data_IF_682824387015
#
_entry.id   IF_682824387015
#
_cell.length_a   1.000
_cell.length_b   1.000
_cell.length_c   1.000
_cell.angle_alpha   90.00
_cell.angle_beta   90.00
_cell.angle_gamma   90.00
#
_symmetry.space_group_name_H-M   'P 1'
#
loop_
_entity.id
_entity.type
_entity.pdbx_description
1 polymer ?
#
# COMPACT_ATOMS: atom_id res chain seq x y z
N UNK A 1 21.16 -1.42 -14.36
CA UNK A 1 20.78 -2.56 -13.65
C UNK A 1 19.30 -2.42 -12.67
N UNK A 2 19.64 -1.23 -11.81
CA UNK A 2 18.29 -1.10 -11.06
C UNK A 2 18.46 0.56 -11.08
N UNK A 3 16.99 0.79 -11.09
CA UNK A 3 16.79 2.39 -10.88
C UNK A 3 15.56 2.51 -9.74
N UNK A 4 15.44 3.89 -8.91
CA UNK A 4 14.66 4.27 -7.84
C UNK A 4 13.86 5.73 -8.03
N UNK A 5 12.79 5.59 -8.11
CA UNK A 5 11.99 6.60 -8.29
C UNK A 5 11.00 6.79 -6.63
N UNK A 6 11.26 8.14 -6.05
CA UNK A 6 10.45 8.50 -4.80
C UNK A 6 8.84 9.47 -5.54
N UNK A 7 7.85 9.18 -5.53
CA UNK A 7 6.64 10.35 -6.02
C UNK A 7 7.69 11.54 -5.46
N UNK A 8 7.03 12.53 -6.62
CA UNK A 8 7.78 14.31 -5.97
C UNK A 8 8.94 14.42 -6.14
N UNK A 9 10.18 13.37 -6.70
CA UNK A 9 11.73 13.74 -6.41
C UNK A 9 11.91 13.05 -8.17
N UNK A 10 13.45 13.47 -8.53
CA UNK A 10 13.76 13.23 -10.05
C UNK A 10 14.09 11.41 -9.62
N UNK A 11 14.35 10.83 -10.19
CA UNK A 11 14.50 9.43 -11.01
C UNK A 11 16.32 9.59 -10.20
N UNK A 12 16.23 8.17 -9.54
CA UNK A 12 17.72 8.14 -8.93
C UNK A 12 18.45 6.62 -9.60
N UNK A 13 19.25 7.06 -10.53
CA UNK A 13 20.21 5.86 -11.10
C UNK A 13 21.73 5.95 -10.43
N UNK A 14 22.05 6.77 -9.17
CA UNK A 14 23.62 6.78 -9.01
C UNK A 14 23.78 5.50 -7.84
N UNK A 15 23.90 4.10 -8.11
CA UNK A 15 23.33 2.66 -7.58
C UNK A 15 25.15 2.52 -7.23
N UNK A 16 25.66 2.60 -5.80
CA UNK A 16 26.86 2.06 -5.97
C UNK A 16 26.60 0.72 -5.33
N UNK A 17 27.71 -0.48 -6.68
CA UNK A 17 27.88 -1.59 -6.02
C UNK A 17 28.98 -1.68 -4.48
N UNK A 18 28.23 -2.34 -3.30
CA UNK A 18 28.84 -2.71 -2.48
C UNK A 18 29.62 -4.11 -2.50
N UNK A 19 29.47 -4.68 -3.22
CA UNK A 19 29.70 -6.20 -3.10
C UNK A 19 31.03 -6.14 -4.47
N UNK A 20 32.52 -6.02 -4.15
CA UNK A 20 33.25 -6.58 -5.20
C UNK A 20 33.69 -8.00 -5.08
N UNK A 21 33.23 -8.73 -5.92
CA UNK A 21 33.15 -10.23 -5.80
C UNK A 21 34.34 -10.68 -6.59
N UNK A 22 35.12 -11.27 -7.10
CA UNK A 22 36.55 -11.46 -7.62
C UNK A 22 36.70 -11.81 -9.06
N UNK A 23 35.69 -11.96 -9.08
CA UNK A 23 34.51 -13.02 -10.22
C UNK A 23 33.93 -11.42 -11.19
N UNK A 24 33.97 -10.18 -10.82
CA UNK A 24 34.11 -9.13 -11.67
C UNK A 24 32.08 -8.73 -11.60
N UNK A 25 31.13 -9.09 -10.90
CA UNK A 25 29.76 -9.01 -11.54
C UNK A 25 29.50 -8.92 -9.42
N UNK A 26 29.72 -7.66 -9.63
CA UNK A 26 28.65 -7.03 -8.52
C UNK A 26 26.92 -7.70 -8.35
N UNK A 27 26.77 -8.59 -7.03
CA UNK A 27 25.76 -9.01 -6.80
C UNK A 27 25.10 -8.18 -5.62
N UNK A 28 25.75 -7.07 -4.80
CA UNK A 28 24.72 -6.34 -4.10
C UNK A 28 25.08 -5.00 -4.49
N UNK A 29 24.34 -3.99 -4.18
CA UNK A 29 24.16 -2.85 -4.68
C UNK A 29 23.03 -1.70 -3.24
N UNK A 30 23.95 -0.36 -3.55
CA UNK A 30 23.14 0.48 -2.46
C UNK A 30 22.38 1.62 -3.01
N UNK A 31 21.43 2.01 -2.89
CA UNK A 31 20.97 3.79 -2.96
C UNK A 31 21.05 4.00 -1.66
N UNK A 32 21.42 5.44 -1.72
CA UNK A 32 21.63 6.39 -0.31
C UNK A 32 20.35 7.19 -0.54
N UNK A 33 18.90 7.76 -0.22
CA UNK A 33 18.17 8.27 -0.01
C UNK A 33 18.09 9.39 0.97
N UNK A 34 17.90 10.67 0.96
CA UNK A 34 17.41 11.55 1.62
C UNK A 34 15.98 11.92 2.28
N UNK A 35 16.04 10.98 3.71
CA UNK A 35 14.43 11.42 4.03
C UNK A 35 13.96 12.86 4.43
N UNK A 36 14.58 13.61 3.59
CA UNK A 36 14.02 14.94 3.13
C UNK A 36 13.69 15.49 2.41
N UNK A 37 12.34 16.05 1.61
CA UNK A 37 10.95 16.12 2.58
C UNK A 37 10.85 14.49 2.84
N UNK A 38 9.86 13.82 3.50
CA UNK A 38 9.19 12.61 3.71
C UNK A 38 8.36 12.16 2.98
N UNK A 39 8.67 10.64 2.79
CA UNK A 39 7.87 9.80 1.88
C UNK A 39 7.89 8.59 2.31
N UNK A 40 6.53 7.76 1.70
CA UNK A 40 6.24 6.66 2.32
C UNK A 40 6.68 5.58 0.91
N UNK A 41 6.56 5.61 -0.02
CA UNK A 41 6.54 4.87 -1.04
C UNK A 41 7.77 5.36 -2.02
N UNK A 42 8.05 4.14 -2.36
CA UNK A 42 9.61 4.33 -3.16
C UNK A 42 9.12 2.80 -4.36
N UNK A 43 9.13 3.22 -5.39
CA UNK A 43 9.38 2.74 -6.93
C UNK A 43 10.85 2.07 -6.98
N UNK A 44 10.79 0.47 -7.20
CA UNK A 44 12.23 0.49 -7.88
C UNK A 44 12.03 -0.57 -9.01
N UNK A 45 12.48 -0.01 -10.11
CA UNK A 45 12.42 -1.27 -11.50
C UNK A 45 13.60 -1.03 -12.07
N UNK A 46 13.80 -2.09 -12.94
CA UNK A 46 14.63 -2.52 -13.69
C UNK A 46 14.81 -1.29 -15.01
N UNK A 47 16.48 -0.84 -15.58
CA UNK A 47 17.03 -0.38 -16.05
C UNK A 47 16.48 -0.84 -17.62
N UNK A 48 15.96 -0.31 -19.04
CA UNK A 48 15.98 -0.77 -20.50
C UNK A 48 17.50 -1.64 -20.46
N UNK A 49 16.80 -3.34 -21.12
CA UNK A 49 18.15 -4.04 -21.53
C UNK A 49 18.56 -4.58 -20.06
N UNK A 50 18.19 -4.34 -18.88
CA UNK A 50 18.85 -5.09 -17.36
C UNK A 50 17.82 -6.57 -17.58
N UNK A 51 18.55 -7.82 -17.30
CA UNK A 51 17.97 -9.12 -17.51
C UNK A 51 19.26 -9.87 -16.65
N UNK A 52 18.18 -10.21 -15.03
CA UNK A 52 19.00 -11.03 -14.00
C UNK A 52 19.53 -12.17 -14.88
N UNK A 53 20.64 -12.90 -14.06
CA UNK A 53 20.56 -14.33 -14.33
C UNK A 53 19.47 -15.39 -14.11
N UNK A 54 19.51 -16.58 -15.00
CA UNK A 54 18.25 -17.66 -14.80
C UNK A 54 18.26 -17.39 -13.40
N UNK A 55 17.12 -18.18 -13.10
CA UNK A 55 16.77 -18.32 -11.39
C UNK A 55 17.28 -17.52 -10.51
N UNK A 56 17.13 -16.64 -10.94
CA UNK A 56 17.75 -15.31 -9.31
C UNK A 56 16.68 -14.17 -9.86
N UNK A 57 16.52 -13.44 -8.41
CA UNK A 57 15.95 -12.22 -8.32
C UNK A 57 16.81 -11.37 -7.37
N UNK A 58 16.26 -10.38 -7.22
CA UNK A 58 17.24 -8.96 -6.83
C UNK A 58 15.92 -8.58 -5.39
N UNK A 59 16.49 -9.07 -4.55
CA UNK A 59 15.92 -8.37 -2.83
C UNK A 59 16.42 -7.39 -2.63
N UNK A 60 15.13 -6.73 -2.13
CA UNK A 60 15.19 -5.52 -1.48
C UNK A 60 15.01 -4.91 -0.15
N UNK A 61 16.16 -4.75 0.49
CA UNK A 61 16.10 -4.06 1.89
C UNK A 61 16.19 -2.62 2.37
N UNK A 62 15.37 -2.76 3.01
CA UNK A 62 15.55 -1.13 3.45
C UNK A 62 16.44 -0.95 5.12
N UNK A 63 17.21 -0.05 5.49
CA UNK A 63 17.68 0.28 6.74
C UNK A 63 17.65 1.74 6.40
N UNK A 64 16.92 2.03 7.80
CA UNK A 64 16.23 3.10 8.28
C UNK A 64 17.40 4.11 9.68
N UNK A 65 17.49 4.96 9.25
CA UNK A 65 18.10 5.45 10.87
C UNK A 65 17.02 5.52 11.83
N UNK A 66 17.47 5.45 12.86
CA UNK A 66 16.87 5.14 14.34
C UNK A 66 16.16 6.86 14.33
N UNK A 67 15.13 6.85 14.90
CA UNK A 67 14.69 8.20 15.06
C UNK A 67 15.11 8.97 16.78
N UNK A 68 15.56 7.81 17.23
CA UNK A 68 16.33 8.23 18.84
C UNK A 68 17.77 8.92 18.75
N UNK A 69 18.41 7.77 17.92
CA UNK A 69 19.71 7.85 18.06
C UNK A 69 20.79 8.15 16.70
N UNK A 70 20.00 8.17 15.80
CA UNK A 70 20.26 8.95 14.39
C UNK A 70 20.92 8.04 13.77
N UNK A 71 21.50 6.45 14.11
CA UNK A 71 22.46 5.62 13.66
C UNK A 71 21.47 4.43 12.68
N UNK A 72 22.24 4.23 11.82
CA UNK A 72 21.68 2.98 10.97
C UNK A 72 20.83 1.51 11.43
N UNK A 73 19.70 1.83 11.17
CA UNK A 73 19.27 0.48 12.38
C UNK A 73 19.50 -1.24 11.04
N UNK A 74 19.24 -2.19 11.56
CA UNK A 74 19.59 -3.10 10.70
C UNK A 74 18.60 -3.21 9.64
N UNK A 75 19.09 -3.95 8.00
CA UNK A 75 18.62 -4.16 7.02
C UNK A 75 17.36 -4.94 7.28
N UNK A 76 15.92 -4.12 6.98
CA UNK A 76 14.47 -5.00 6.95
C UNK A 76 14.62 -5.52 5.38
N UNK A 77 14.45 -7.00 5.38
CA UNK A 77 13.48 -7.01 3.78
C UNK A 77 12.26 -6.40 3.39
N UNK A 78 12.24 -5.74 2.10
CA UNK A 78 10.79 -5.00 2.06
C UNK A 78 10.07 -5.23 0.58
N UNK A 79 10.66 -6.23 -0.01
CA UNK A 79 10.21 -7.28 -1.10
C UNK A 79 11.34 -7.36 -1.74
N UNK A 80 10.93 -7.93 -3.07
CA UNK A 80 11.61 -8.72 -4.36
C UNK A 80 11.42 -8.15 -5.68
N UNK A 81 12.52 -8.11 -6.51
CA UNK A 81 12.14 -7.93 -8.17
C UNK A 81 12.67 -9.44 -8.90
N UNK A 82 12.22 -9.79 -9.96
CA UNK A 82 12.28 -10.64 -10.94
C UNK A 82 12.24 -10.35 -11.92
N UNK A 83 12.95 -10.89 -13.52
CA UNK A 83 12.67 -10.75 -14.70
C UNK A 83 11.23 -10.17 -15.13
N UNK A 84 9.84 -11.64 -14.59
CA UNK A 84 8.96 -12.09 -14.62
C UNK A 84 8.06 -10.22 -13.97
N UNK A 85 8.56 -9.73 -13.00
CA UNK A 85 8.01 -8.69 -12.37
C UNK A 85 9.37 -7.42 -12.51
N UNK A 86 9.47 -6.91 -13.56
CA UNK A 86 10.70 -5.72 -13.38
C UNK A 86 10.65 -4.43 -12.42
N UNK A 87 9.37 -4.21 -11.78
CA UNK A 87 9.23 -3.01 -11.61
C UNK A 87 7.95 -3.69 -10.01
N UNK A 88 8.32 -2.91 -8.88
CA UNK A 88 7.50 -2.92 -7.83
C UNK A 88 7.66 -1.60 -6.62
N UNK A 89 6.17 -1.29 -6.79
CA UNK A 89 6.41 -0.36 -5.27
C UNK A 89 6.77 -0.71 -3.96
N UNK A 90 6.99 -0.38 -3.28
CA UNK A 90 7.42 -0.85 -2.07
C UNK A 90 7.05 0.49 -0.87
N UNK A 91 6.52 0.05 0.53
CA UNK A 91 6.08 1.36 1.39
C UNK A 91 7.06 0.99 2.31
N UNK A 92 8.24 1.98 2.65
CA UNK A 92 8.95 2.74 3.60
C UNK A 92 8.74 3.33 5.24
N UNK A 93 8.07 2.60 5.74
CA UNK A 93 8.06 3.30 6.81
C UNK A 93 8.98 4.08 8.02
N UNK A 94 9.11 5.17 7.58
CA UNK A 94 10.38 6.02 8.19
C UNK A 94 10.04 5.88 9.81
N UNK A 95 8.73 6.30 10.08
CA UNK A 95 8.49 6.25 11.69
C UNK A 95 8.34 4.88 11.46
N UNK A 96 9.13 4.35 12.39
CA UNK A 96 9.52 3.02 13.17
C UNK A 96 7.66 2.30 13.62
N UNK A 97 7.44 1.45 12.98
CA UNK A 97 6.50 0.42 13.84
C UNK A 97 7.15 0.02 15.08
N UNK A 98 7.19 1.08 16.44
CA UNK A 98 7.12 0.70 17.67
C UNK A 98 5.27 0.34 17.66
N UNK A 99 4.83 -0.73 17.94
CA UNK A 99 3.49 -0.79 18.61
C UNK A 99 3.41 0.15 19.80
N UNK A 100 2.68 1.05 19.37
CA UNK A 100 2.52 2.05 20.65
C UNK A 100 0.94 1.78 20.88
N UNK A 101 1.02 1.35 22.58
CA UNK A 101 -0.39 1.14 22.99
C UNK A 101 -1.00 2.29 22.86
N UNK A 102 -2.42 2.14 22.69
CA UNK A 102 -3.38 3.03 22.71
C UNK A 102 -3.27 4.29 23.73
N UNK A 103 -3.09 3.65 24.86
CA UNK A 103 -2.35 4.84 25.71
C UNK A 103 -1.33 6.32 24.85
N UNK A 104 -0.72 5.83 24.23
CA UNK A 104 0.01 6.50 23.57
C UNK A 104 -0.41 7.30 22.17
N UNK A 105 -1.55 7.09 22.08
CA UNK A 105 -2.03 7.97 21.01
C UNK A 105 -2.85 9.14 21.21
N UNK A 106 -3.17 8.77 22.59
CA UNK A 106 -4.41 10.66 22.90
C UNK A 106 -3.36 11.27 23.17
N UNK A 107 -2.16 11.21 23.51
CA UNK A 107 -1.19 12.41 23.80
C UNK A 107 -0.61 13.24 22.17
N UNK A 108 -1.14 12.51 21.26
CA UNK A 108 -0.55 12.81 19.54
C UNK A 108 -1.77 14.00 19.14
N UNK A 109 -3.07 13.95 19.94
CA UNK A 109 -3.94 15.63 19.75
C UNK A 109 -3.63 16.27 20.40
N UNK A 110 -2.74 16.46 20.75
CA UNK A 110 -2.53 18.07 21.26
C UNK A 110 -1.23 18.94 20.77
N UNK A 111 -0.29 18.55 19.68
CA UNK A 111 0.95 18.90 19.30
C UNK A 111 0.86 19.14 17.94
N UNK A 112 -0.46 20.23 17.92
CA UNK A 112 -0.50 21.30 16.47
C UNK A 112 0.38 21.69 16.57
N UNK A 113 1.80 21.51 16.41
CA UNK A 113 3.01 22.55 16.20
C UNK A 113 4.98 22.59 15.74
N UNK A 114 4.87 20.94 15.84
CA UNK A 114 6.29 20.53 15.92
C UNK A 114 6.22 19.78 14.86
N UNK A 115 7.16 20.43 13.26
CA UNK A 115 7.44 19.24 12.69
C UNK A 115 8.81 18.76 13.31
N UNK A 116 8.45 17.42 13.94
CA UNK A 116 9.75 16.55 14.25
C UNK A 116 10.73 16.99 13.67
N UNK A 117 12.18 16.96 14.05
CA UNK A 117 13.48 16.88 13.30
C UNK A 117 13.84 15.62 13.33
N UNK A 118 13.90 14.89 13.12
CA UNK A 118 13.70 13.47 13.39
C UNK A 118 14.04 12.54 11.36
N UNK A 119 13.93 14.00 10.85
CA UNK A 119 14.09 13.20 9.36
C UNK A 119 15.57 14.31 8.57
N UNK A 120 16.52 14.26 9.49
CA UNK A 120 17.65 15.06 8.81
C UNK A 120 18.67 13.26 8.77
N UNK A 121 17.44 12.21 8.51
CA UNK A 121 18.08 10.88 8.30
C UNK A 121 18.66 10.70 6.66
N UNK A 122 19.20 9.12 6.60
CA UNK A 122 19.64 9.07 5.23
C UNK A 122 18.74 7.36 4.95
N UNK A 123 17.96 7.05 4.18
CA UNK A 123 17.43 5.90 3.88
C UNK A 123 18.44 5.28 3.00
N UNK A 124 19.05 4.22 3.26
CA UNK A 124 19.90 3.18 2.95
C UNK A 124 19.37 2.17 2.03
N UNK A 125 18.50 2.31 1.11
CA UNK A 125 18.12 1.14 0.02
C UNK A 125 18.73 -0.11 -0.75
N UNK A 126 19.34 -1.25 0.38
CA UNK A 126 20.47 -2.40 -0.65
C UNK A 126 19.59 -3.33 -1.28
N UNK A 127 20.27 -3.31 -2.97
CA UNK A 127 19.34 -4.47 -3.39
C UNK A 127 20.45 -5.64 -3.54
N UNK A 128 20.36 -7.28 -3.36
CA UNK A 128 20.96 -8.08 -3.40
C UNK A 128 20.62 -9.30 -4.48
N UNK A 129 21.30 -9.12 -5.25
CA UNK A 129 20.98 -10.58 -6.55
C UNK A 129 21.06 -11.88 -5.59
N UNK A 130 20.27 -12.64 -5.57
CA UNK A 130 20.27 -13.97 -4.92
C UNK A 130 19.38 -14.54 -6.00
N UNK A 131 20.04 -16.06 -5.80
CA UNK A 131 18.92 -17.49 -6.09
C UNK A 131 17.12 -17.31 -5.61
N UNK A 132 15.87 -17.13 -6.57
CA UNK A 132 14.85 -17.29 -6.24
C UNK A 132 14.60 -18.33 -5.36
N UNK A 133 15.04 -19.03 -5.05
CA UNK A 133 14.36 -20.08 -4.17
C UNK A 133 14.95 -19.64 -2.32
N UNK A 134 16.31 -18.85 -2.57
CA UNK A 134 16.22 -17.79 -1.44
C UNK A 134 15.74 -16.73 -1.07
N UNK A 135 14.99 -16.10 -1.95
CA UNK A 135 13.77 -14.83 -2.06
C UNK A 135 12.25 -15.43 -1.57
N UNK A 136 12.33 -16.61 -2.51
CA UNK A 136 10.54 -17.13 -1.72
C UNK A 136 10.19 -17.23 -0.67
N UNK A 137 11.17 -17.88 0.22
CA UNK A 137 10.45 -17.88 1.48
C UNK A 137 10.77 -16.39 2.59
N UNK A 138 11.34 -15.45 2.23
CA UNK A 138 11.42 -14.03 2.72
C UNK A 138 10.07 -13.53 2.05
N UNK A 139 9.75 -13.58 1.05
CA UNK A 139 8.71 -12.94 0.32
C UNK A 139 7.25 -13.79 0.63
N UNK A 140 7.38 -14.90 1.35
CA UNK A 140 5.88 -15.55 2.14
C UNK A 140 5.85 -14.92 3.73
N UNK A 141 7.39 -14.55 4.09
CA UNK A 141 7.12 -13.69 5.88
C UNK A 141 6.89 -12.44 5.60
N UNK A 142 7.20 -11.78 4.06
CA UNK A 142 6.75 -10.41 4.77
C UNK A 142 5.44 -10.00 4.02
N UNK A 143 4.67 -11.10 3.40
CA UNK A 143 3.16 -11.36 3.27
C UNK A 143 1.97 -11.88 4.13
N UNK A 144 2.97 -12.56 4.93
CA UNK A 144 2.31 -12.76 6.44
C UNK A 144 2.37 -11.62 7.41
N UNK A 145 3.59 -10.93 7.52
CA UNK A 145 3.51 -9.97 8.58
C UNK A 145 2.63 -8.69 7.79
N UNK A 146 2.72 -8.65 6.68
CA UNK A 146 1.57 -6.90 6.09
C UNK A 146 0.00 -8.36 6.49
N UNK A 147 -0.04 -9.31 6.65
CA UNK A 147 -1.07 -9.52 7.16
C UNK A 147 -1.39 -9.37 8.39
N UNK A 148 -0.42 -9.77 9.53
CA UNK A 148 -0.57 -9.44 10.60
C UNK A 148 -0.76 -7.96 11.14
N UNK A 149 -0.17 -6.92 10.39
CA UNK A 149 -0.22 -5.93 10.92
C UNK A 149 -1.83 -5.15 10.13
N UNK A 150 -2.14 -6.00 9.37
CA UNK A 150 -3.87 -5.52 9.04
C UNK A 150 -4.73 -7.04 9.77
N UNK A 151 -5.16 -6.49 10.75
CA UNK A 151 -5.94 -7.36 11.19
C UNK A 151 -7.63 -7.30 10.12
N UNK A 152 -7.60 -8.27 9.76
CA UNK A 152 -8.74 -8.38 8.83
C UNK A 152 -8.35 -9.73 7.62
N UNK A 153 -9.11 -10.75 7.97
CA UNK A 153 -8.59 -12.36 7.18
C UNK A 153 -8.61 -12.15 5.72
N UNK A 154 -7.35 -12.55 5.44
CA UNK A 154 -6.98 -12.61 3.68
C UNK A 154 -6.27 -13.53 3.60
N UNK A 155 -7.00 -14.48 2.92
CA UNK A 155 -5.76 -15.99 2.25
C UNK A 155 -6.38 -15.37 1.51
N UNK A 156 -5.05 -15.29 0.51
CA UNK A 156 -4.76 -15.24 -1.16
C UNK A 156 -3.73 -15.92 -1.55
N UNK A 157 -4.30 -17.24 -2.14
CA UNK A 157 -3.54 -18.01 -3.03
C UNK A 157 -3.19 -17.24 -4.50
N UNK A 158 -2.11 -17.37 -4.81
CA UNK A 158 -1.57 -17.36 -6.19
C UNK A 158 -2.68 -17.43 -7.42
N UNK A 159 -2.49 -16.40 -8.28
CA UNK A 159 -2.93 -16.64 -9.53
C UNK A 159 -4.18 -15.26 -9.78
N UNK A 160 -3.99 -14.99 -10.76
CA UNK A 160 -4.84 -14.27 -11.80
C UNK A 160 -5.65 -12.87 -11.16
N UNK A 161 -4.94 -11.85 -11.94
CA UNK A 161 -5.64 -10.66 -12.15
C UNK A 161 -6.34 -10.16 -11.17
N UNK A 162 -5.80 -9.17 -10.19
CA UNK A 162 -6.35 -7.64 -9.68
C UNK A 162 -7.88 -7.53 -10.90
N UNK A 163 -9.04 -7.43 -9.69
CA UNK A 163 -10.15 -7.20 -9.65
C UNK A 163 -10.74 -7.34 -8.10
N UNK A 164 -10.47 -6.42 -7.41
CA UNK A 164 -11.14 -6.83 -6.30
C UNK A 164 -12.15 -6.88 -6.17
N UNK A 165 -12.97 -7.90 -5.85
CA UNK A 165 -14.35 -8.42 -6.42
C UNK A 165 -14.86 -7.79 -5.30
N UNK A 166 -15.49 -6.68 -4.65
CA UNK A 166 -16.37 -6.24 -3.65
C UNK A 166 -17.86 -7.35 -4.14
N UNK A 167 -17.56 -8.08 -2.73
CA UNK A 167 -18.15 -9.24 -2.76
C UNK A 167 -19.48 -8.67 -3.16
N UNK A 168 -20.39 -9.50 -4.31
CA UNK A 168 -21.66 -9.04 -4.53
C UNK A 168 -22.78 -9.23 -3.54
N UNK A 169 -21.97 -9.34 -2.25
CA UNK A 169 -23.23 -9.59 -0.91
C UNK A 169 -22.80 -8.23 -0.57
N UNK A 170 -21.99 -7.30 -0.50
CA UNK A 170 -21.34 -5.97 -0.08
C UNK A 170 -22.16 -5.05 -0.96
N UNK A 171 -21.61 -5.50 -2.56
CA UNK A 171 -22.61 -4.69 -2.82
C UNK A 171 -24.22 -4.37 -3.31
N UNK A 172 -24.54 -5.50 -3.20
CA UNK A 172 -26.37 -5.70 -2.28
C UNK A 172 -26.81 -5.10 -1.46
N UNK A 173 -25.88 -5.24 0.01
CA UNK A 173 -25.72 -4.62 1.07
C UNK A 173 -26.07 -2.93 1.01
N UNK A 174 -24.91 -2.81 0.08
CA UNK A 174 -24.88 -0.65 0.14
C UNK A 174 -25.55 -0.15 -0.98
N UNK A 175 -26.49 -1.22 -2.16
CA UNK A 175 -27.14 -0.85 -3.25
C UNK A 175 -28.94 -0.82 -2.32
N UNK A 176 -29.29 -1.91 -0.83
CA UNK A 176 -29.88 -1.60 -0.24
C UNK A 176 -29.99 -0.62 1.15
N UNK A 177 -28.64 -0.38 1.44
CA UNK A 177 -28.87 0.79 2.28
C UNK A 177 -29.12 1.98 1.89
N UNK A 178 -28.26 2.24 0.29
CA UNK A 178 -28.51 3.53 -0.34
C UNK A 178 -30.14 3.72 -0.44
N UNK A 179 -30.83 2.93 -1.04
CA UNK A 179 -32.57 2.80 -1.03
C UNK A 179 -33.63 3.25 0.03
N UNK A 180 -32.78 2.34 1.13
CA UNK A 180 -33.66 2.29 2.41
C UNK A 180 -33.25 3.85 3.40
N UNK A 181 -32.25 4.49 2.65
CA UNK A 181 -32.31 5.96 3.70
C UNK A 181 -32.68 6.50 2.46
N UNK A 182 -33.26 6.55 1.12
CA UNK A 182 -34.14 7.32 0.28
C UNK A 182 -35.07 7.46 0.40
N UNK A 183 -35.74 5.75 0.74
CA UNK A 183 -37.02 5.59 0.78
C UNK A 183 -37.75 6.26 2.32
N UNK A 184 -36.81 6.01 3.64
CA UNK A 184 -36.57 6.40 5.13
C UNK A 184 -37.43 8.04 4.81
N UNK A 185 -36.47 8.88 4.08
CA UNK A 185 -36.97 10.35 3.48
C UNK A 185 -37.73 10.81 3.52
N UNK A 186 -38.79 9.99 2.58
CA UNK A 186 -40.23 9.72 2.17
C UNK A 186 -41.16 9.14 2.71
N UNK A 187 -40.94 8.24 3.54
CA UNK A 187 -41.79 7.45 4.37
C UNK A 187 -42.64 8.32 5.12
N UNK A 188 -44.00 8.35 4.78
CA UNK A 188 -44.74 9.08 5.63
C UNK A 188 -45.75 8.56 6.51
N UNK A 189 -45.55 8.34 7.72
CA UNK A 189 -46.10 7.33 9.17
C UNK A 189 -47.90 7.43 9.01
N UNK A 190 -48.73 6.75 8.22
CA UNK A 190 -49.95 6.74 7.86
C UNK A 190 -50.08 5.95 8.78
N UNK A 191 -51.36 6.37 10.12
CA UNK A 191 -52.03 5.20 11.46
C UNK A 191 -50.46 4.11 11.95
N UNK A 192 -49.54 4.80 12.30
CA UNK A 192 -48.53 3.91 13.05
C UNK A 192 -47.92 3.03 12.01
N UNK A 193 -48.19 3.10 10.66
CA UNK A 193 -47.62 2.18 10.00
C UNK A 193 -46.59 2.91 8.77
N UNK A 194 -45.44 2.50 8.66
CA UNK A 194 -44.66 3.92 7.75
C UNK A 194 -44.84 3.11 6.26
N UNK A 195 -45.70 4.28 5.20
CA UNK A 195 -45.99 3.90 4.20
C UNK A 195 -44.84 4.37 3.26
N UNK A 196 -44.40 3.64 2.41
CA UNK A 196 -43.58 4.17 1.37
C UNK A 196 -44.30 4.38 0.02
N UNK A 197 -44.40 5.05 -0.54
CA UNK A 197 -45.20 5.55 -2.07
C UNK A 197 -44.45 5.00 -3.15
N UNK A 198 -44.40 4.21 -3.84
CA UNK A 198 -44.28 2.98 -4.63
C UNK A 198 -43.73 4.21 -5.70
N UNK A 199 -44.17 5.26 -5.83
CA UNK A 199 -43.46 6.58 -7.24
C UNK A 199 -41.82 6.79 -6.33
N UNK A 200 -41.60 6.87 -5.13
CA UNK A 200 -40.94 7.35 -4.20
C UNK A 200 -39.83 6.19 -4.75
N UNK A 201 -40.32 5.15 -4.84
CA UNK A 201 -39.04 3.92 -4.87
C UNK A 201 -38.76 4.09 -6.74
N UNK A 202 -39.39 4.43 -7.34
CA UNK A 202 -39.21 4.05 -8.86
C UNK A 202 -38.84 5.79 -9.36
N UNK A 203 -38.57 6.58 -8.78
CA UNK A 203 -37.94 7.85 -8.91
C UNK A 203 -36.46 8.05 -8.12
N UNK A 204 -36.24 6.67 -7.19
CA UNK A 204 -34.77 6.64 -6.62
C UNK A 204 -34.09 5.42 -7.96
N UNK A 205 -34.79 4.34 -8.06
CA UNK A 205 -34.07 3.64 -8.90
C UNK A 205 -33.65 4.30 -10.18
N UNK A 206 -34.58 5.19 -11.03
CA UNK A 206 -34.49 5.82 -12.11
C UNK A 206 -32.95 6.97 -12.15
N UNK A 207 -32.41 7.04 -10.99
CA UNK A 207 -31.44 8.02 -10.60
C UNK A 207 -30.45 7.22 -10.29
N UNK A 208 -30.41 5.87 -9.78
CA UNK A 208 -29.53 5.07 -9.58
C UNK A 208 -28.83 4.71 -10.93
N UNK A 209 -29.95 4.18 -11.53
CA UNK A 209 -29.55 3.64 -13.05
C UNK A 209 -29.04 4.73 -13.43
N UNK A 210 -29.19 5.85 -13.87
CA UNK A 210 -28.31 6.71 -14.57
C UNK A 210 -26.92 6.97 -13.73
N UNK A 211 -26.89 6.97 -12.84
CA UNK A 211 -25.21 7.05 -12.19
C UNK A 211 -24.72 5.30 -12.19
N UNK A 212 -25.26 4.11 -12.39
CA UNK A 212 -24.61 3.61 -12.85
C UNK A 212 -24.22 3.32 -13.82
N UNK A 213 -24.83 3.73 -14.84
CA UNK A 213 -24.72 3.93 -16.24
C UNK A 213 -23.20 4.82 -16.48
N UNK A 214 -22.73 6.10 -15.45
CA UNK A 214 -22.37 7.00 -15.84
C UNK A 214 -20.90 6.86 -15.29
N UNK A 215 -20.91 5.91 -13.33
CA UNK A 215 -19.56 5.69 -12.87
C UNK A 215 -20.42 4.39 -12.37
N UNK A 216 -20.03 2.93 -12.64
CA UNK A 216 -19.96 1.85 -12.15
C UNK A 216 -18.95 1.86 -10.76
N UNK A 217 -17.92 2.40 -10.41
CA UNK A 217 -16.69 2.64 -9.60
C UNK A 217 -17.41 3.58 -8.49
N UNK A 218 -18.40 4.08 -8.59
CA UNK A 218 -19.11 4.49 -7.35
C UNK A 218 -19.77 3.79 -6.24
N UNK A 219 -19.67 2.32 -6.31
CA UNK A 219 -20.64 1.14 -5.64
C UNK A 219 -19.01 0.95 -4.90
N UNK A 220 -17.73 1.10 -5.31
CA UNK A 220 -16.63 0.55 -4.53
C UNK A 220 -16.40 1.94 -3.71
N UNK A 221 -16.76 3.41 -4.09
CA UNK A 221 -15.88 3.91 -2.79
C UNK A 221 -16.86 4.25 -1.95
N UNK A 222 -16.77 4.43 -1.16
CA UNK A 222 -17.33 4.38 0.85
C UNK A 222 -17.86 5.97 0.64
N UNK A 223 -18.91 5.82 0.10
CA UNK A 223 -19.58 6.94 0.59
C UNK A 223 -19.82 7.61 1.63
N UNK A 224 -18.99 8.53 2.16
CA UNK A 224 -18.82 9.08 3.54
C UNK A 224 -19.80 9.49 4.74
N UNK A 225 -21.25 9.69 4.31
CA UNK A 225 -22.38 10.41 4.33
C UNK A 225 -23.40 9.43 5.07
N UNK A 226 -23.08 8.05 4.99
CA UNK A 226 -23.58 6.90 5.25
C UNK A 226 -23.59 6.22 6.93
N UNK A 227 -23.90 7.57 7.84
CA UNK A 227 -24.13 6.82 9.77
C UNK A 227 -25.58 6.98 9.37
#
# INVERSE_FOLDING_TARGET
MFSVVIPGRPCLTDIVAVDSQPNGQATKFAFTIPLAPAFKDIVVFFLPGTVLPPNTGAAIYAQLPDPSTGAPTDFRFIGALANERPSGIFTVNANGAKHRSEAEEEDDMLDDGSANPAAAGVLTLGISIEPGENIAPQLATLENEKSATSGSSALVTQGQSQQKQVTTKMLAQRIIGSAFNFLASFSESDKGRDVVPLKSFQDWWTKFERRIDMDPSFLEKADPNAS
#
